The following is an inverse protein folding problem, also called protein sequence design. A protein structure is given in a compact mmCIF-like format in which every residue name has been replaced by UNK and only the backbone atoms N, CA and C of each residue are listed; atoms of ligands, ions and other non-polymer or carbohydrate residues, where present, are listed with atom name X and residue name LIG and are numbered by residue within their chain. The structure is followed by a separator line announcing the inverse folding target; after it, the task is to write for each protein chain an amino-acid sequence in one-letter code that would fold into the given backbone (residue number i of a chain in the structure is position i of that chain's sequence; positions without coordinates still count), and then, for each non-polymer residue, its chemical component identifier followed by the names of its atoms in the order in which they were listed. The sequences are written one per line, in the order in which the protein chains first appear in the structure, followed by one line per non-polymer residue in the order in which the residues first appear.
data_IF_250063136849
#
_entry.id   IF_250063136849
#
_cell.length_a   1.000
_cell.length_b   1.000
_cell.length_c   1.000
_cell.angle_alpha   90.00
_cell.angle_beta   90.00
_cell.angle_gamma   90.00
#
_symmetry.space_group_name_H-M   'P 1'
#
loop_
_entity.id
_entity.type
_entity.pdbx_description
1 polymer ?
#
# COMPACT_ATOMS: atom_id res chain seq x y z
N UNK A 1 15.97 7.57 11.77
CA UNK A 1 15.52 7.30 12.55
C UNK A 1 14.81 6.11 12.07
N UNK A 2 14.71 4.60 13.01
CA UNK A 2 14.18 3.77 12.29
C UNK A 2 12.96 3.87 12.64
N UNK A 3 12.04 4.38 11.85
CA UNK A 3 10.32 4.14 12.57
C UNK A 3 10.05 3.20 11.70
N UNK A 4 8.82 2.97 11.84
CA UNK A 4 7.74 1.75 10.76
C UNK A 4 7.47 2.10 9.85
N UNK A 5 8.11 3.17 8.67
CA UNK A 5 7.97 4.17 7.74
C UNK A 5 8.14 2.91 6.55
N UNK A 6 9.17 1.99 7.07
CA UNK A 6 9.72 1.09 5.58
C UNK A 6 9.01 0.31 5.25
N UNK A 7 8.51 -0.52 6.24
CA UNK A 7 7.47 -1.45 6.37
C UNK A 7 5.90 -0.91 5.44
N UNK A 8 5.08 0.34 5.84
CA UNK A 8 4.17 0.62 4.89
C UNK A 8 4.36 1.55 3.71
N UNK A 9 5.74 1.98 3.51
CA UNK A 9 6.33 2.34 2.55
C UNK A 9 6.39 0.69 1.40
N UNK A 10 7.19 -0.40 1.81
CA UNK A 10 7.13 -1.26 1.33
C UNK A 10 5.19 -2.15 0.96
N UNK A 11 4.68 -1.82 2.04
CA UNK A 11 3.62 -2.52 1.89
C UNK A 11 2.20 -1.24 1.96
N UNK A 12 2.06 -0.60 0.45
CA UNK A 12 1.06 0.65 0.53
C UNK A 12 -0.11 0.57 1.18
N UNK A 13 -0.73 1.38 1.51
CA UNK A 13 -2.10 1.21 1.90
C UNK A 13 -3.26 0.87 1.72
N UNK A 14 -2.82 1.30 0.20
CA UNK A 14 -4.08 0.27 -1.48
C UNK A 14 -3.78 -0.81 -1.63
N UNK A 15 -1.89 -1.30 -0.75
CA UNK A 15 -2.16 -2.96 -0.95
C UNK A 15 -2.66 -3.32 -0.39
N UNK A 16 -2.58 -3.02 0.91
CA UNK A 16 -3.41 -3.71 2.57
C UNK A 16 -4.78 -3.53 2.02
N UNK A 17 -5.41 -2.52 1.89
CA UNK A 17 -7.01 -2.42 1.57
C UNK A 17 -7.35 -3.33 -0.03
N UNK A 18 -6.68 -3.87 -1.12
CA UNK A 18 -6.76 -4.61 -1.80
C UNK A 18 -6.73 -6.00 -1.70
N UNK A 19 -5.18 -6.46 -0.61
CA UNK A 19 -5.22 -7.80 -0.11
C UNK A 19 -6.73 -7.88 0.72
N UNK A 20 -7.21 -7.06 1.66
CA UNK A 20 -8.26 -7.64 2.38
C UNK A 20 -9.67 -8.07 1.29
N UNK A 21 -9.38 -7.22 0.21
CA UNK A 21 -10.55 -7.24 -0.39
C UNK A 21 -10.41 -8.82 -1.38
N UNK A 22 -9.24 -8.84 -1.79
CA UNK A 22 -8.77 -10.37 -2.46
C UNK A 22 -8.66 -11.24 -1.22
N UNK A 23 -8.48 -11.47 -0.25
CA UNK A 23 -8.50 -12.27 0.87
C UNK A 23 -9.82 -12.71 1.57
N UNK A 24 -11.06 -12.01 0.95
CA UNK A 24 -12.47 -12.42 1.25
C UNK A 24 -12.61 -13.27 0.08
N UNK A 25 -12.19 -12.74 -1.47
CA UNK A 25 -12.70 -13.74 -2.59
C UNK A 25 -12.00 -15.05 -2.57
N UNK A 26 -10.66 -14.48 -1.82
CA UNK A 26 -9.77 -15.89 -2.57
C UNK A 26 -10.13 -17.21 -1.44
N UNK A 27 -10.73 -16.85 -0.16
CA UNK A 27 -11.42 -17.91 0.81
C UNK A 27 -12.59 -18.95 -0.04
N UNK A 28 -12.84 -18.17 -0.82
CA UNK A 28 -13.48 -19.48 -1.93
C UNK A 28 -13.62 -20.22 -2.97
N UNK A 29 -11.78 -19.75 -3.59
CA UNK A 29 -11.54 -20.20 -4.51
C UNK A 29 -10.43 -21.20 -4.04
N UNK A 30 -10.58 -22.70 -3.23
CA UNK A 30 -9.37 -23.45 -3.43
C UNK A 30 -8.77 -23.91 -4.59
N UNK A 31 -8.24 -23.10 -5.81
CA UNK A 31 -7.55 -23.36 -6.54
C UNK A 31 -6.08 -23.33 -6.32
N UNK A 32 -4.97 -24.65 -6.50
CA UNK A 32 -3.85 -24.76 -5.97
C UNK A 32 -2.83 -24.14 -7.06
N UNK A 33 -3.42 -23.50 -7.97
CA UNK A 33 -2.50 -22.54 -9.27
C UNK A 33 -2.39 -21.09 -8.54
N UNK A 34 -3.34 -20.53 -7.81
CA UNK A 34 -3.26 -19.41 -7.43
C UNK A 34 -2.17 -19.44 -5.70
N UNK A 35 -2.58 -20.80 -5.43
CA UNK A 35 -1.48 -20.70 -4.14
C UNK A 35 0.16 -20.43 -4.73
N UNK A 36 0.52 -21.29 -5.63
CA UNK A 36 1.53 -21.00 -6.36
C UNK A 36 2.24 -19.80 -6.77
N UNK A 37 1.58 -19.35 -7.13
CA UNK A 37 1.67 -17.62 -7.49
C UNK A 37 1.59 -16.76 -7.08
N UNK A 38 1.12 -17.10 -5.87
CA UNK A 38 1.20 -16.38 -4.83
C UNK A 38 2.19 -16.67 -4.48
N UNK A 39 2.70 -17.68 -3.61
CA UNK A 39 4.29 -18.05 -3.23
C UNK A 39 5.34 -17.37 -4.33
N UNK A 40 5.17 -17.50 -5.81
CA UNK A 40 6.35 -17.39 -6.42
C UNK A 40 6.55 -15.88 -6.36
N UNK A 41 5.24 -14.78 -6.72
CA UNK A 41 5.58 -13.54 -6.50
C UNK A 41 6.24 -12.82 -5.14
N UNK A 42 5.47 -14.08 -3.59
CA UNK A 42 5.81 -13.48 -2.68
C UNK A 42 7.71 -13.73 -2.82
N UNK A 43 8.35 -14.51 -2.57
CA UNK A 43 10.02 -15.11 -3.45
C UNK A 43 10.84 -13.87 -4.34
N UNK A 44 9.59 -13.55 -5.27
CA UNK A 44 10.07 -12.79 -6.06
C UNK A 44 10.38 -11.26 -5.60
N UNK A 45 9.23 -10.94 -4.52
CA UNK A 45 9.55 -9.65 -3.95
C UNK A 45 10.28 -9.88 -2.29
N UNK A 46 10.30 -10.92 -2.07
CA UNK A 46 11.64 -10.85 -1.54
C UNK A 46 13.14 -10.53 -2.15
N UNK A 47 13.26 -11.37 -2.97
CA UNK A 47 14.43 -11.29 -3.92
C UNK A 47 14.91 -9.89 -4.27
N UNK A 48 13.88 -9.01 -4.79
CA UNK A 48 13.99 -7.68 -4.93
C UNK A 48 13.84 -7.05 -3.94
N UNK A 49 13.48 -6.92 -2.95
CA UNK A 49 13.92 -6.04 -1.63
C UNK A 49 15.26 -6.22 -1.10
N UNK A 50 15.81 -7.86 -0.98
CA UNK A 50 17.22 -7.81 -0.62
C UNK A 50 17.81 -7.67 -1.61
N UNK A 51 17.56 -7.34 -3.22
CA UNK A 51 18.71 -6.70 -3.82
C UNK A 51 18.88 -5.39 -3.80
N UNK A 52 17.74 -4.82 -3.15
CA UNK A 52 17.71 -3.61 -2.92
C UNK A 52 18.52 -2.84 -1.44
N UNK A 53 17.92 -3.65 -0.49
CA UNK A 53 18.69 -3.82 0.62
C UNK A 53 20.51 -3.70 0.53
N UNK A 54 21.04 -5.13 -0.43
CA UNK A 54 22.15 -4.79 -0.54
C UNK A 54 22.97 -4.01 -1.58
N UNK A 55 22.05 -3.33 -1.85
CA UNK A 55 22.51 -2.12 -2.75
C UNK A 55 22.69 -0.65 -2.39
N UNK A 56 22.29 -0.84 -1.22
CA UNK A 56 22.02 0.53 0.22
C UNK A 56 23.72 1.17 0.28
N UNK A 57 24.50 0.52 -0.31
CA UNK A 57 25.92 1.61 -0.19
C UNK A 57 25.98 2.32 -1.53
N UNK A 58 25.64 1.60 -2.58
CA UNK A 58 25.02 2.65 -4.07
C UNK A 58 24.09 3.81 -3.59
N UNK A 59 22.87 3.11 -3.04
CA UNK A 59 22.10 4.14 -2.88
C UNK A 59 22.46 5.65 -2.61
N UNK A 60 23.39 5.37 -0.82
CA UNK A 60 23.87 6.74 -0.32
C UNK A 60 25.06 7.26 -1.31
N UNK A 61 25.52 6.57 -2.36
CA UNK A 61 26.66 7.26 -3.24
C UNK A 61 25.84 7.67 -4.39
N UNK A 62 24.92 7.66 -4.85
CA UNK A 62 23.95 8.57 -5.52
C UNK A 62 23.45 9.10 -5.34
N UNK A 63 22.12 9.40 -4.18
CA UNK A 63 21.52 10.31 -3.69
C UNK A 63 22.23 11.39 -2.67
N UNK A 64 23.46 10.82 -2.18
CA UNK A 64 23.98 11.53 -1.11
C UNK A 64 23.48 12.08 0.05
N UNK A 65 24.29 12.81 1.08
CA UNK A 65 23.35 12.66 2.25
C UNK A 65 22.29 13.96 2.12
N UNK A 66 22.21 14.69 1.28
CA UNK A 66 21.26 16.01 1.08
C UNK A 66 20.05 15.41 -0.01
N UNK A 67 20.25 14.52 -0.58
CA UNK A 67 19.33 13.65 -1.49
C UNK A 67 17.95 12.93 -0.64
N UNK A 68 19.08 11.90 0.48
CA UNK A 68 18.69 11.31 1.15
C UNK A 68 17.47 11.88 2.07
N UNK A 69 18.02 13.17 2.43
CA UNK A 69 17.13 14.13 3.80
C UNK A 69 16.14 14.56 2.97
N UNK A 70 16.10 14.80 1.74
CA UNK A 70 14.61 15.60 0.35
C UNK A 70 13.83 14.14 0.40
N UNK A 71 14.27 12.99 0.35
CA UNK A 71 13.71 11.84 -0.19
C UNK A 71 12.75 11.82 1.21
N UNK A 72 13.57 11.47 2.14
CA UNK A 72 12.68 11.34 3.68
C UNK A 72 11.35 12.42 3.69
N UNK A 73 11.30 13.50 3.31
CA UNK A 73 10.68 14.46 2.99
C UNK A 73 9.33 14.29 2.60
N UNK A 74 9.59 14.11 1.04
CA UNK A 74 8.58 13.36 0.23
C UNK A 74 7.76 12.58 0.48
N UNK A 75 8.49 11.13 1.27
CA UNK A 75 7.90 10.18 1.86
C UNK A 75 6.91 10.81 2.47
N UNK A 76 7.49 11.53 3.38
CA UNK A 76 6.51 11.87 4.08
C UNK A 76 5.37 12.62 3.95
N UNK A 77 5.11 13.29 2.88
CA UNK A 77 4.38 14.37 1.96
C UNK A 77 3.58 13.45 1.43
N UNK A 78 3.72 12.15 0.95
CA UNK A 78 3.27 11.30 -0.14
C UNK A 78 2.14 10.52 0.44
N UNK A 79 3.07 10.34 1.78
CA UNK A 79 1.92 9.40 3.46
C UNK A 79 1.04 10.26 3.48
N UNK A 80 0.77 11.69 3.52
CA UNK A 80 -0.18 12.29 4.26
C UNK A 80 -1.06 12.89 2.98
N UNK A 81 -0.71 13.57 1.60
CA UNK A 81 -1.45 13.06 0.25
C UNK A 81 -2.31 12.10 0.36
N UNK A 82 -1.97 10.43 0.53
CA UNK A 82 -2.65 9.25 0.19
C UNK A 82 -3.48 9.04 1.39
N UNK A 83 -3.25 9.40 2.85
CA UNK A 83 -4.05 9.41 3.56
C UNK A 83 -4.94 10.40 3.99
N UNK A 84 -4.73 11.84 3.30
CA UNK A 84 -6.10 12.27 2.89
C UNK A 84 -7.34 11.63 1.62
N UNK A 85 -6.47 11.22 0.57
CA UNK A 85 -7.05 10.79 -0.36
C UNK A 85 -8.18 9.36 -0.32
N UNK A 86 -7.34 8.59 1.14
CA UNK A 86 -8.44 7.49 1.73
C UNK A 86 -9.59 8.28 3.00
N UNK A 87 -9.38 8.97 3.17
CA UNK A 87 -10.72 9.99 4.13
C UNK A 87 -11.91 10.50 2.76
N UNK A 88 -11.26 11.13 2.05
CA UNK A 88 -11.96 11.59 0.61
C UNK A 88 -13.33 10.33 0.39
N UNK A 89 -12.25 9.53 -0.09
CA UNK A 89 -12.65 8.27 -0.77
C UNK A 89 -13.85 7.74 0.15
N UNK A 90 -13.41 7.56 1.32
CA UNK A 90 -14.63 7.21 2.61
C UNK A 90 -15.65 7.19 3.32
N UNK A 91 -15.63 9.12 3.37
CA UNK A 91 -16.79 9.74 3.19
C UNK A 91 -17.17 10.04 2.47
N UNK A 92 -16.79 9.78 0.83
CA UNK A 92 -17.47 10.20 -0.31
C UNK A 92 -18.75 8.60 -0.69
N UNK A 93 -18.03 7.57 -0.11
CA UNK A 93 -18.50 6.60 0.05
C UNK A 93 -19.74 6.11 0.58
N UNK A 94 -19.40 6.60 2.43
CA UNK A 94 -20.44 7.02 2.82
C UNK A 94 -21.81 7.89 2.34
N UNK A 95 -21.50 8.94 2.36
CA UNK A 95 -22.54 10.05 1.59
C UNK A 95 -23.51 9.23 0.44
N UNK A 96 -22.82 8.29 -0.30
CA UNK A 96 -23.18 8.00 -1.47
C UNK A 96 -24.47 6.78 -1.10
N UNK A 97 -23.78 5.66 -0.79
CA UNK A 97 -24.26 4.37 -0.35
C UNK A 97 -25.17 4.52 0.61
N UNK A 98 -25.28 5.10 1.82
CA UNK A 98 -25.74 5.31 3.35
C UNK A 98 -26.86 6.51 3.32
N UNK A 99 -26.69 7.52 2.34
CA UNK A 99 -27.40 8.66 3.07
C UNK A 99 -28.42 8.74 1.89
N UNK A 100 -27.69 8.79 0.32
CA UNK A 100 -28.54 9.20 -0.80
C UNK A 100 -30.26 8.08 -0.98
N UNK A 101 -29.68 7.01 -0.84
CA UNK A 101 -30.31 6.18 -0.63
C UNK A 101 -31.94 5.69 0.43
N UNK A 102 -31.44 6.38 1.61
CA UNK A 102 -32.50 6.87 2.99
C UNK A 102 -33.62 8.05 2.52
N UNK A 103 -32.90 8.99 1.77
CA UNK A 103 -33.64 10.20 1.89
C UNK A 103 -34.85 10.01 0.43
N UNK A 104 -34.43 8.98 -0.75
CA UNK A 104 -35.22 8.73 -1.48
C UNK A 104 -35.93 7.24 -1.31
N UNK A 105 -36.31 6.99 -0.38
CA UNK A 105 -36.97 5.67 0.29
C UNK A 105 -38.00 6.68 1.61
N UNK A 106 -37.73 8.22 1.26
CA UNK A 106 -38.91 9.13 2.70
C UNK A 106 -39.31 9.81 1.50
N UNK A 107 -39.66 9.46 0.45
CA UNK A 107 -41.01 9.56 -0.61
C UNK A 107 -41.73 9.48 -1.36
#
# INVERSE_FOLDING_TARGET
IVVPFAMPLLVGPGVIANLILYAGEARHSHDPALFWGLVAITIALAALTWLILVSGHILRRVLGDVGLTIMTRILGLLVAAIGMQFILTGLSNVIVHTIAPAVLKLN
#
